data_IF_059000273454
#
_entry.id   IF_059000273454
#
_cell.length_a   1.000
_cell.length_b   1.000
_cell.length_c   1.000
_cell.angle_alpha   90.00
_cell.angle_beta   90.00
_cell.angle_gamma   90.00
#
_symmetry.space_group_name_H-M   'P 1'
#
loop_
_entity.id
_entity.type
_entity.pdbx_description
1 polymer ?
#
# COMPACT_ATOMS: atom_id res chain seq x y z
N UNK A 1 29.77 3.88 8.35
CA UNK A 1 28.64 2.75 7.73
C UNK A 1 27.50 4.10 8.15
N UNK A 2 26.86 4.27 7.24
CA UNK A 2 25.21 5.03 7.74
C UNK A 2 24.61 4.12 8.07
N UNK A 3 24.00 4.33 9.50
CA UNK A 3 23.46 4.06 10.36
C UNK A 3 21.76 3.80 9.56
N UNK A 4 21.34 2.89 8.73
CA UNK A 4 20.32 2.93 7.89
C UNK A 4 19.34 2.49 8.66
N UNK A 5 18.51 3.87 8.99
CA UNK A 5 17.07 3.69 9.72
C UNK A 5 16.20 2.58 9.27
N UNK A 6 15.99 1.11 10.08
CA UNK A 6 15.13 0.16 9.52
C UNK A 6 13.92 0.82 9.87
N UNK A 7 12.82 0.64 8.64
CA UNK A 7 11.49 1.05 9.15
C UNK A 7 10.99 -0.55 9.16
N UNK A 8 10.92 -1.56 8.77
CA UNK A 8 10.50 -2.71 8.78
C UNK A 8 11.39 -3.51 9.03
N UNK A 9 11.98 -4.41 9.78
CA UNK A 9 12.23 -5.88 10.68
C UNK A 9 11.31 -7.15 10.25
N UNK A 10 11.65 -8.13 9.81
CA UNK A 10 10.80 -9.38 9.76
C UNK A 10 12.13 -10.43 10.26
N UNK A 11 11.33 -10.84 10.98
CA UNK A 11 12.10 -12.55 11.61
C UNK A 11 11.39 -13.39 11.58
N UNK A 12 12.33 -13.97 11.21
CA UNK A 12 11.85 -16.22 10.74
C UNK A 12 10.22 -16.03 10.87
N UNK A 13 9.78 -15.01 9.95
CA UNK A 13 8.09 -15.25 9.91
C UNK A 13 7.68 -16.45 8.89
N UNK A 14 6.95 -16.81 9.56
CA UNK A 14 6.07 -17.86 9.26
C UNK A 14 4.68 -18.10 8.89
N UNK A 15 3.90 -18.54 7.85
CA UNK A 15 2.64 -18.38 7.44
C UNK A 15 2.21 -19.94 7.12
N UNK A 16 1.20 -20.67 7.63
CA UNK A 16 0.60 -21.66 7.02
C UNK A 16 -0.62 -21.88 6.77
N UNK A 17 -1.22 -22.39 5.63
CA UNK A 17 -2.83 -22.64 5.38
C UNK A 17 -3.16 -24.14 5.81
N UNK A 18 -3.82 -24.09 6.63
CA UNK A 18 -4.12 -25.65 7.19
C UNK A 18 -2.55 -25.95 7.53
N UNK A 19 -2.40 -27.22 6.42
CA UNK A 19 -0.74 -28.19 6.22
C UNK A 19 -0.04 -27.94 5.42
N UNK A 20 -0.46 -26.94 4.62
CA UNK A 20 0.60 -25.88 3.37
C UNK A 20 1.09 -24.83 4.06
N UNK A 21 2.80 -24.97 4.18
CA UNK A 21 3.29 -23.88 4.48
C UNK A 21 4.02 -22.98 3.17
N UNK A 22 3.36 -21.51 3.35
CA UNK A 22 3.47 -20.92 2.45
C UNK A 22 4.65 -19.69 2.78
N UNK A 23 4.50 -19.50 3.55
CA UNK A 23 6.14 -18.74 4.27
C UNK A 23 6.89 -19.37 5.14
N UNK A 24 8.04 -19.74 5.34
CA UNK A 24 8.78 -20.54 5.97
C UNK A 24 10.15 -20.25 6.46
N UNK A 25 10.22 -19.28 7.41
CA UNK A 25 11.20 -18.50 8.36
C UNK A 25 12.21 -17.13 7.22
N UNK A 26 11.32 -16.65 7.02
CA UNK A 26 11.35 -14.98 6.46
C UNK A 26 12.10 -14.40 7.09
N UNK A 27 13.59 -14.11 6.82
CA UNK A 27 14.25 -12.60 7.87
C UNK A 27 14.72 -11.86 6.96
N UNK A 28 14.77 -10.60 6.98
CA UNK A 28 14.65 -9.41 5.89
C UNK A 28 14.61 -7.90 6.87
N UNK A 29 15.18 -7.20 6.76
CA UNK A 29 15.42 -5.52 7.08
C UNK A 29 14.88 -4.36 5.83
N UNK A 30 13.59 -3.79 6.15
CA UNK A 30 13.35 -2.84 5.07
C UNK A 30 13.76 -1.37 5.62
N UNK A 31 14.36 -0.85 5.25
CA UNK A 31 15.29 0.75 5.63
C UNK A 31 14.54 2.01 4.67
N UNK A 32 14.30 2.99 5.50
CA UNK A 32 13.15 3.85 4.97
C UNK A 32 14.39 4.76 3.86
N UNK A 33 12.90 5.01 2.54
CA UNK A 33 13.42 5.25 1.37
C UNK A 33 13.66 4.07 0.02
N UNK A 34 14.12 3.02 1.04
CA UNK A 34 14.42 1.78 0.25
C UNK A 34 13.16 1.60 -1.03
N UNK A 35 13.33 0.53 -1.83
CA UNK A 35 12.59 -0.08 -3.03
C UNK A 35 13.04 -1.26 -2.85
N UNK A 36 12.21 -2.30 -2.76
CA UNK A 36 12.18 -3.44 -2.39
C UNK A 36 10.90 -4.41 -3.31
N UNK A 37 12.25 -5.36 -4.34
CA UNK A 37 11.18 -6.39 -5.42
C UNK A 37 10.99 -7.24 -4.68
N UNK A 38 9.93 -8.28 -4.39
CA UNK A 38 9.54 -9.40 -4.19
C UNK A 38 9.28 -10.42 -5.58
N UNK A 39 10.50 -10.77 -5.75
CA UNK A 39 10.47 -11.63 -6.69
C UNK A 39 10.17 -13.38 -6.67
N UNK A 40 9.37 -13.64 -7.99
CA UNK A 40 9.33 -15.51 -7.59
C UNK A 40 7.99 -16.34 -8.49
N UNK A 41 7.49 -16.69 -8.65
CA UNK A 41 6.51 -17.52 -9.41
C UNK A 41 5.17 -17.85 -8.96
N UNK A 42 4.04 -17.76 -10.21
CA UNK A 42 2.65 -18.00 -8.99
C UNK A 42 2.77 -18.94 -7.97
N UNK A 43 1.81 -18.13 -6.77
CA UNK A 43 1.74 -19.14 -5.69
C UNK A 43 3.09 -19.44 -4.88
N UNK A 44 4.09 -18.65 -5.12
CA UNK A 44 5.51 -18.73 -4.16
C UNK A 44 5.03 -17.31 -2.85
N UNK A 45 3.73 -17.19 -2.72
CA UNK A 45 4.24 -16.60 -1.47
C UNK A 45 4.11 -14.91 -1.09
N UNK A 46 4.45 -14.26 -2.55
CA UNK A 46 4.69 -12.86 -2.25
C UNK A 46 3.69 -12.22 -1.64
N UNK A 47 2.31 -12.31 -2.11
CA UNK A 47 1.63 -11.63 -1.73
C UNK A 47 0.87 -11.89 -0.72
N UNK A 48 0.79 -12.83 0.21
CA UNK A 48 1.04 -13.46 1.38
C UNK A 48 2.13 -12.69 2.14
N UNK A 49 3.02 -12.53 2.14
CA UNK A 49 4.20 -11.78 2.17
C UNK A 49 3.70 -10.44 2.31
N UNK A 50 3.50 -9.79 1.74
CA UNK A 50 2.96 -8.43 1.42
C UNK A 50 2.30 -7.89 2.66
N UNK A 51 0.73 -9.64 2.35
CA UNK A 51 -0.22 -8.89 3.35
C UNK A 51 0.25 -9.23 4.72
N UNK A 52 1.37 -9.72 5.15
CA UNK A 52 1.98 -10.01 6.22
C UNK A 52 2.26 -8.72 7.23
N UNK A 53 3.20 -7.69 5.90
CA UNK A 53 3.55 -6.97 6.56
C UNK A 53 2.95 -5.78 7.13
N UNK A 54 1.44 -5.66 7.22
CA UNK A 54 0.04 -4.63 8.10
C UNK A 54 -0.77 -5.68 8.37
N UNK A 55 -0.26 -7.27 8.70
CA UNK A 55 -1.46 -8.08 9.00
C UNK A 55 -2.70 -8.47 8.91
N UNK A 56 -2.64 -7.81 7.64
CA UNK A 56 -4.11 -8.76 6.86
C UNK A 56 -3.94 -10.05 6.58
N UNK A 57 -2.99 -10.99 6.73
CA UNK A 57 -2.65 -12.12 6.57
C UNK A 57 -2.07 -12.24 7.97
N UNK A 58 -2.09 -12.57 8.99
CA UNK A 58 -1.74 -13.27 10.64
C UNK A 58 -1.12 -14.44 10.11
N UNK A 59 0.56 -13.95 10.44
CA UNK A 59 1.28 -15.25 10.57
C UNK A 59 1.07 -15.87 11.34
N UNK A 60 1.55 -16.74 11.16
CA UNK A 60 1.75 -18.42 11.92
C UNK A 60 2.91 -18.49 12.93
N UNK A 61 3.96 -17.73 12.73
CA UNK A 61 5.11 -17.61 13.62
C UNK A 61 5.95 -16.33 13.12
N UNK A 62 6.91 -16.15 13.80
CA UNK A 62 8.30 -15.01 13.68
C UNK A 62 7.27 -13.86 14.29
N UNK A 63 8.30 -12.52 13.92
CA UNK A 63 7.68 -11.16 13.99
C UNK A 63 7.96 -10.42 13.33
N UNK A 64 6.95 -9.51 13.16
CA UNK A 64 7.04 -7.78 12.25
C UNK A 64 7.28 -6.98 13.27
N UNK A 65 8.41 -6.46 13.33
CA UNK A 65 8.45 -5.15 14.13
C UNK A 65 8.67 -3.89 13.13
N UNK A 66 7.67 -2.68 13.18
CA UNK A 66 7.84 -1.49 12.01
C UNK A 66 7.51 -0.52 13.60
N UNK A 67 8.79 0.61 12.92
CA UNK A 67 9.23 1.53 13.48
C UNK A 67 9.71 0.60 15.23
N UNK A 68 10.18 -0.41 15.05
CA UNK A 68 10.94 -0.72 16.27
C UNK A 68 9.82 -1.46 16.71
N UNK A 69 8.53 -1.53 16.81
CA UNK A 69 7.51 -1.59 17.42
C UNK A 69 7.00 -3.13 17.09
N UNK A 70 6.40 -4.70 17.70
CA UNK A 70 6.13 -5.86 17.24
C UNK A 70 4.88 -5.86 17.01
N UNK A 71 4.32 -4.83 15.63
CA UNK A 71 3.02 -5.48 15.62
C UNK A 71 2.09 -6.93 15.25
N UNK A 72 2.80 -7.84 15.59
CA UNK A 72 2.56 -9.23 16.04
C UNK A 72 1.56 -9.50 16.88
N UNK A 73 2.56 -8.69 17.84
CA UNK A 73 1.73 -8.55 19.50
C UNK A 73 -0.10 -8.46 19.48
N UNK A 74 -0.74 -9.01 20.11
CA UNK A 74 -1.75 -8.56 19.78
C UNK A 74 -2.63 -7.51 20.94
N UNK A 75 -1.45 -7.22 22.11
CA UNK A 75 -1.55 -6.28 22.31
C UNK A 75 -1.19 -4.56 21.64
N UNK A 76 -0.92 -4.84 21.06
CA UNK A 76 -0.66 -3.29 19.92
C UNK A 76 -2.12 -3.40 18.96
N UNK A 77 -1.88 -1.94 19.09
CA UNK A 77 -3.39 -1.06 18.03
C UNK A 77 -2.70 -1.21 16.87
N UNK A 78 -2.70 -2.45 16.13
CA UNK A 78 -2.49 -2.49 14.63
C UNK A 78 -3.28 -1.68 13.84
N UNK A 79 -4.18 -0.42 13.62
CA UNK A 79 -4.95 0.21 13.08
C UNK A 79 -4.33 1.28 13.13
N UNK A 80 -3.45 1.82 14.23
CA UNK A 80 -2.58 2.62 14.08
C UNK A 80 -1.24 2.39 13.34
N UNK A 81 -0.83 1.25 13.09
CA UNK A 81 0.41 1.36 12.19
C UNK A 81 -0.15 1.04 10.63
N UNK A 82 -1.66 0.36 10.24
CA UNK A 82 -2.22 0.47 8.74
C UNK A 82 -2.16 2.20 8.49
N UNK A 83 -2.47 2.67 9.74
CA UNK A 83 -2.28 4.24 9.11
C UNK A 83 -1.52 4.70 8.19
N UNK A 84 -0.20 4.11 8.75
CA UNK A 84 1.36 4.30 8.10
C UNK A 84 2.02 3.66 6.69
N UNK A 85 1.46 2.63 7.07
CA UNK A 85 1.41 1.31 6.15
C UNK A 85 0.37 1.17 4.92
N UNK A 86 0.38 2.21 3.62
CA UNK A 86 -0.55 2.59 2.53
C UNK A 86 -0.03 0.61 1.49
N UNK A 87 -1.57 0.49 0.79
CA UNK A 87 -1.37 -0.93 0.28
C UNK A 87 -2.16 -0.63 -1.11
N UNK A 88 -1.92 -0.85 -2.19
CA UNK A 88 -2.46 -0.95 -3.44
C UNK A 88 -2.68 -2.45 -3.83
N UNK A 89 -3.42 -3.11 -3.77
CA UNK A 89 -3.97 -4.23 -4.49
C UNK A 89 -4.05 -4.56 -5.83
N UNK A 90 -4.02 -5.68 -6.41
CA UNK A 90 -4.15 -5.96 -7.53
C UNK A 90 -5.52 -5.78 -8.32
N UNK A 91 -6.41 -5.77 -7.47
CA UNK A 91 -7.94 -5.08 -7.44
C UNK A 91 -8.15 -3.78 -6.83
N UNK A 92 -8.46 -2.53 -7.69
CA UNK A 92 -8.27 -1.27 -7.30
C UNK A 92 -8.87 -1.30 -5.37
N UNK A 93 -10.44 -1.85 -5.87
CA UNK A 93 -10.98 -1.72 -4.29
C UNK A 93 -11.36 -0.61 -3.79
N UNK A 94 -11.73 0.70 -5.32
CA UNK A 94 -12.47 1.46 -5.28
C UNK A 94 -14.05 1.15 -4.37
N UNK A 95 -14.45 2.06 -4.32
CA UNK A 95 -15.82 2.09 -3.67
C UNK A 95 -16.88 2.48 -4.35
N UNK A 96 -17.52 2.12 -4.96
CA UNK A 96 -18.46 2.19 -6.43
C UNK A 96 -19.40 3.06 -6.11
N UNK A 97 -19.82 3.11 -4.95
CA UNK A 97 -20.97 4.26 -4.57
C UNK A 97 -20.53 5.75 -4.10
N UNK A 98 -18.94 6.09 -4.17
CA UNK A 98 -18.22 7.23 -3.82
C UNK A 98 -17.93 7.42 -5.05
N UNK A 99 -17.44 9.28 -5.77
CA UNK A 99 -16.71 9.61 -6.23
C UNK A 99 -15.29 9.30 -6.11
N UNK A 100 -14.27 9.64 -6.85
CA UNK A 100 -13.08 9.31 -6.87
C UNK A 100 -12.71 10.46 -5.98
N UNK A 101 -12.79 11.72 -5.89
CA UNK A 101 -12.61 12.44 -4.58
C UNK A 101 -13.08 12.09 -3.29
N UNK A 102 -14.42 11.72 -3.17
CA UNK A 102 -14.67 11.53 -2.05
C UNK A 102 -13.91 9.47 -1.55
N UNK A 103 -13.39 8.75 -2.52
CA UNK A 103 -12.50 7.88 -2.41
C UNK A 103 -11.53 8.08 -1.39
N UNK A 104 -10.92 9.11 -2.09
CA UNK A 104 -9.44 10.01 -1.77
C UNK A 104 -9.46 10.20 0.00
N UNK A 105 -10.71 10.82 0.09
CA UNK A 105 -11.09 11.93 1.29
C UNK A 105 -11.97 10.43 2.31
N UNK A 106 -11.94 9.72 1.95
CA UNK A 106 -12.57 8.76 2.97
C UNK A 106 -11.95 8.34 4.11
N UNK A 107 -10.83 7.98 3.98
CA UNK A 107 -10.17 7.48 5.13
C UNK A 107 -9.52 8.58 6.13
N UNK A 108 -8.74 9.73 5.42
CA UNK A 108 -8.87 10.78 6.41
C UNK A 108 -9.55 11.73 7.20
N UNK A 109 -10.59 11.64 6.50
CA UNK A 109 -12.07 12.60 7.39
C UNK A 109 -12.64 11.13 8.59
N UNK A 110 -13.10 9.79 8.18
CA UNK A 110 -13.33 9.16 8.65
C UNK A 110 -12.76 8.61 10.03
N UNK A 111 -11.14 8.93 10.21
CA UNK A 111 -10.45 8.76 11.22
C UNK A 111 -9.90 10.32 11.79
N UNK A 112 -10.57 11.14 11.53
CA UNK A 112 -10.39 12.65 11.91
C UNK A 112 -8.50 12.95 11.84
N UNK A 113 -8.22 12.85 10.98
CA UNK A 113 -6.55 12.89 10.83
C UNK A 113 -6.91 14.10 9.96
N UNK A 114 -8.12 14.89 9.34
CA UNK A 114 -8.18 15.90 8.67
C UNK A 114 -9.52 16.35 8.70
N UNK A 115 -9.84 17.44 8.40
CA UNK A 115 -11.13 17.88 8.41
C UNK A 115 -11.42 17.88 6.96
N UNK A 116 -13.06 17.60 6.61
CA UNK A 116 -13.43 17.96 4.75
C UNK A 116 -12.90 18.83 4.39
N UNK A 117 -12.39 19.83 4.74
CA UNK A 117 -11.65 20.97 3.21
C UNK A 117 -10.58 20.42 3.60
N UNK A 118 -9.17 20.25 4.69
CA UNK A 118 -8.28 19.88 4.28
C UNK A 118 -8.34 18.82 3.34
N UNK A 119 -8.80 17.59 3.73
CA UNK A 119 -9.10 16.14 2.99
C UNK A 119 -9.33 16.58 1.58
N UNK A 120 -10.41 17.47 1.40
CA UNK A 120 -10.58 18.08 -0.01
C UNK A 120 -9.71 18.77 -0.87
N UNK A 121 -9.02 19.23 -0.37
CA UNK A 121 -7.57 19.83 -1.00
C UNK A 121 -6.52 18.62 -1.11
N UNK A 122 -5.89 18.49 -0.32
CA UNK A 122 -5.19 17.33 -0.05
C UNK A 122 -5.81 16.07 -1.80
N UNK A 123 -6.97 15.82 -1.63
CA UNK A 123 -7.61 14.95 -2.76
C UNK A 123 -7.26 15.75 -4.07
N UNK A 124 -7.56 16.67 -4.31
CA UNK A 124 -7.23 17.51 -5.51
C UNK A 124 -5.94 17.81 -6.22
N UNK A 125 -5.18 18.41 -4.79
CA UNK A 125 -3.31 18.07 -4.91
C UNK A 125 -2.83 16.54 -5.86
N UNK A 126 -3.24 15.32 -4.79
CA UNK A 126 -2.92 14.14 -5.37
C UNK A 126 -4.02 13.43 -6.46
N UNK A 127 -4.67 14.29 -6.81
CA UNK A 127 -5.44 14.06 -8.31
C UNK A 127 -4.94 15.10 -9.50
N UNK A 128 -4.10 15.55 -9.27
CA UNK A 128 -2.88 16.52 -9.59
C UNK A 128 -1.88 15.99 -10.38
N UNK A 129 -1.60 15.09 -8.98
CA UNK A 129 -0.01 14.24 -8.70
C UNK A 129 0.14 12.99 -9.86
N UNK A 130 -1.35 12.36 -9.66
CA UNK A 130 -1.66 10.99 -10.54
C UNK A 130 -2.30 11.31 -11.61
N UNK A 131 -2.10 12.88 -12.40
CA UNK A 131 -2.92 13.17 -13.92
C UNK A 131 -3.99 12.83 -14.24
N UNK A 132 -5.09 12.85 -13.35
CA UNK A 132 -6.28 13.03 -13.31
C UNK A 132 -7.03 14.23 -12.78
N UNK A 133 -6.69 15.02 -12.67
CA UNK A 133 -7.68 16.54 -11.88
C UNK A 133 -9.30 16.60 -12.44
N UNK A 134 -9.11 15.88 -13.68
CA UNK A 134 -10.47 16.00 -14.12
C UNK A 134 -11.53 14.90 -14.27
N UNK A 135 -10.62 14.07 -13.41
CA UNK A 135 -11.93 13.15 -12.56
C UNK A 135 -12.37 12.98 -11.39
N UNK A 136 -12.13 13.96 -10.35
CA UNK A 136 -12.74 14.80 -9.12
C UNK A 136 -14.17 13.65 -8.89
N UNK A 137 -15.12 14.24 -9.68
CA UNK A 137 -16.42 13.87 -9.48
C UNK A 137 -17.42 12.41 -10.47
N UNK A 138 -16.18 12.14 -10.84
CA UNK A 138 -16.75 10.62 -11.93
C UNK A 138 -16.39 9.74 -11.04
N UNK A 139 -17.35 8.89 -11.03
CA UNK A 139 -17.30 7.45 -10.71
C UNK A 139 -16.11 6.16 -11.06
N UNK A 140 -16.07 5.44 -9.96
CA UNK A 140 -14.73 4.27 -10.63
C UNK A 140 -15.92 3.16 -11.80
N UNK A 141 -16.75 3.16 -12.09
CA UNK A 141 -17.25 2.11 -13.35
C UNK A 141 -17.23 3.53 -14.99
N UNK A 142 -16.87 4.42 -14.26
CA UNK A 142 -16.40 5.58 -15.55
C UNK A 142 -15.29 5.55 -15.89
N UNK A 143 -13.89 4.37 -15.35
CA UNK A 143 -12.49 4.60 -15.28
C UNK A 143 -11.91 3.89 -16.09
N UNK A 144 -10.94 3.76 -16.58
CA UNK A 144 -9.86 3.05 -17.02
C UNK A 144 -9.22 1.84 -16.26
N UNK A 145 -8.55 0.97 -16.26
CA UNK A 145 -8.04 0.22 -15.27
C UNK A 145 -7.01 1.01 -14.80
N UNK A 146 -6.19 1.61 -15.63
CA UNK A 146 -5.14 2.32 -15.28
C UNK A 146 -5.33 3.69 -14.67
N UNK A 147 -6.48 3.79 -14.95
CA UNK A 147 -7.00 5.16 -13.66
C UNK A 147 -7.92 4.64 -12.95
N UNK A 148 -8.34 3.65 -12.06
CA UNK A 148 -8.80 3.26 -11.18
C UNK A 148 -7.85 2.70 -10.18
N UNK A 149 -6.12 2.18 -10.65
CA UNK A 149 -5.15 2.14 -10.12
C UNK A 149 -4.50 3.61 -9.73
N UNK A 150 -4.43 4.37 -10.73
CA UNK A 150 -3.83 5.60 -10.21
C UNK A 150 -4.98 6.21 -8.98
N UNK A 151 -5.56 6.08 -8.81
CA UNK A 151 -6.80 6.69 -8.04
C UNK A 151 -6.23 5.39 -6.89
N UNK A 152 -6.60 4.53 -6.81
CA UNK A 152 -6.30 3.80 -5.49
C UNK A 152 -4.57 4.27 -5.22
N UNK A 153 -3.45 4.20 -5.61
CA UNK A 153 -2.65 5.03 -5.01
C UNK A 153 -2.30 6.01 -4.55
N UNK A 154 -3.11 7.33 -5.18
CA UNK A 154 -3.72 8.23 -4.97
C UNK A 154 -4.25 8.36 -3.61
N UNK A 155 -5.12 7.17 -3.12
CA UNK A 155 -6.28 6.97 -2.03
C UNK A 155 -5.08 7.06 -1.07
N UNK A 156 -4.55 5.48 -1.12
CA UNK A 156 -3.34 5.28 -0.25
C UNK A 156 -2.23 6.71 0.29
N UNK A 157 -1.72 7.21 -0.80
CA UNK A 157 -0.93 8.44 -0.94
C UNK A 157 -1.80 9.40 0.65
N UNK A 158 -3.03 9.75 0.46
CA UNK A 158 -3.91 10.30 1.29
C UNK A 158 -3.82 10.17 2.91
N UNK A 159 -3.37 9.27 2.32
CA UNK A 159 -2.78 8.65 4.53
C UNK A 159 -1.66 9.11 4.98
N UNK A 160 -0.55 9.71 4.10
CA UNK A 160 0.54 10.07 4.49
C UNK A 160 1.54 8.89 4.69
N UNK A 161 1.68 7.64 4.38
CA UNK A 161 2.03 6.70 4.76
C UNK A 161 3.79 6.34 4.62
N UNK A 162 4.16 6.10 5.69
CA UNK A 162 6.19 5.63 5.88
C UNK A 162 6.18 4.55 4.88
N UNK A 163 5.31 3.72 4.20
CA UNK A 163 6.02 3.06 3.23
C UNK A 163 4.51 2.59 2.50
N UNK A 164 4.83 2.65 1.32
CA UNK A 164 4.00 1.83 0.33
C UNK A 164 4.12 0.25 -0.10
N UNK A 165 2.97 -0.62 0.08
CA UNK A 165 3.18 -2.10 -0.28
C UNK A 165 2.29 -2.12 -1.56
N UNK A 166 2.63 -2.72 -2.60
CA UNK A 166 2.23 -2.85 -4.16
C UNK A 166 2.53 -4.63 -4.39
N UNK A 167 0.44 -4.97 -4.09
CA UNK A 167 0.53 -6.48 -4.34
C UNK A 167 0.09 -6.44 -5.80
N UNK A 168 0.93 -6.62 -6.46
CA UNK A 168 0.99 -6.86 -8.54
C UNK A 168 -0.11 -5.98 -8.84
N UNK A 169 0.81 -4.32 -8.78
CA UNK A 169 -0.17 -3.49 -9.01
C UNK A 169 -0.48 -2.94 -10.62
N UNK A 170 0.00 -4.42 -11.70
CA UNK A 170 -0.03 -4.28 -13.09
C UNK A 170 -0.70 -5.13 -13.42
N UNK A 171 -0.66 -6.73 -12.81
CA UNK A 171 -1.18 -7.17 -13.41
C UNK A 171 -2.48 -7.87 -13.89
N UNK A 172 -3.67 -6.49 -13.27
CA UNK A 172 -4.99 -6.46 -13.91
C UNK A 172 -5.48 -5.14 -14.76
N UNK A 173 -3.95 -4.82 -15.38
CA UNK A 173 -3.94 -3.82 -16.35
C UNK A 173 -3.52 -4.24 -17.91
N UNK A 174 -4.71 -3.31 -18.99
CA UNK A 174 -4.21 -3.69 -20.00
C UNK A 174 -2.62 -2.98 -20.59
N UNK A 175 -1.65 -4.18 -20.96
CA UNK A 175 -0.25 -3.28 -21.44
C UNK A 175 0.22 -2.17 -21.92
N UNK A 176 -0.57 -1.06 -22.12
CA UNK A 176 -0.83 0.21 -22.87
C UNK A 176 -1.05 1.27 -21.51
N UNK A 177 -2.02 0.33 -20.19
CA UNK A 177 -2.25 1.06 -19.44
C UNK A 177 -0.65 1.01 -18.16
N UNK A 178 0.08 -0.04 -18.50
CA UNK A 178 1.04 -0.25 -17.27
C UNK A 178 2.05 0.67 -17.32
N UNK A 179 2.56 1.40 -18.29
CA UNK A 179 3.62 2.21 -18.34
C UNK A 179 3.25 3.75 -17.69
N UNK A 180 1.99 3.92 -17.55
CA UNK A 180 1.36 5.27 -16.56
C UNK A 180 1.69 4.65 -15.23
N UNK A 181 1.56 3.53 -14.82
CA UNK A 181 1.50 3.73 -13.34
C UNK A 181 3.02 3.13 -12.35
N UNK A 182 3.83 2.78 -13.72
CA UNK A 182 5.19 2.37 -13.51
C UNK A 182 5.76 3.90 -13.10
N UNK A 183 5.55 4.93 -14.08
CA UNK A 183 5.89 6.00 -13.85
C UNK A 183 5.79 6.50 -12.90
N UNK A 184 4.15 6.45 -12.38
CA UNK A 184 3.59 7.26 -10.92
C UNK A 184 4.71 6.40 -9.83
N UNK A 185 4.79 5.32 -9.97
CA UNK A 185 5.79 4.16 -9.13
C UNK A 185 7.01 5.05 -8.79
N UNK A 186 7.35 5.31 -9.72
CA UNK A 186 9.17 4.99 -10.18
C UNK A 186 9.48 7.11 -10.05
N UNK A 187 8.26 7.76 -10.12
CA UNK A 187 8.19 8.91 -8.60
C UNK A 187 8.32 9.35 -7.52
N UNK A 188 7.59 8.20 -7.06
CA UNK A 188 7.25 8.29 -5.44
C UNK A 188 8.51 7.47 -5.21
N UNK A 189 9.64 6.74 -5.82
CA UNK A 189 10.49 5.64 -5.14
C UNK A 189 11.50 6.92 -5.29
N UNK A 190 11.69 7.87 -6.63
CA UNK A 190 12.95 9.30 -6.54
C UNK A 190 12.22 10.32 -5.43
N UNK A 191 10.73 10.38 -5.03
CA UNK A 191 10.58 10.72 -3.57
C UNK A 191 11.03 10.78 -2.77
N UNK A 192 11.79 9.17 -2.42
CA UNK A 192 12.10 8.93 -1.70
C UNK A 192 10.96 8.00 -0.48
N UNK A 193 10.18 7.53 -0.95
CA UNK A 193 8.87 6.82 0.12
C UNK A 193 9.62 5.38 -0.04
N UNK A 194 9.22 4.67 0.39
CA UNK A 194 9.67 3.08 1.14
C UNK A 194 9.05 2.40 0.08
N UNK A 195 8.99 1.31 -0.95
CA UNK A 195 7.81 0.62 -1.17
C UNK A 195 8.86 -0.82 -1.16
#
# INVERSE_FOLDING_TARGET
MSDKNVLIQVKDLKKAFGTNQVLDGITTDICQGEVVAVIGPSGSGKSTFLRSLNLLEVPTGGQILFEGTDITDPKVDINRHRQKIGMVFQQFNLFPHKTVKQNIMLAPVELKLMTKEEASKKADELLARVGLPDKANAYPDMLSGGQKQRIAIARSLAMNPDVMLFDEPTSALDPEMVGEVLELMKELAQSGMTM
#
